data_IF_542877285485
#
_entry.id   IF_542877285485
#
_cell.length_a   1.000
_cell.length_b   1.000
_cell.length_c   1.000
_cell.angle_alpha   90.00
_cell.angle_beta   90.00
_cell.angle_gamma   90.00
#
_symmetry.space_group_name_H-M   'P 1'
#
loop_
_entity.id
_entity.type
_entity.pdbx_description
1 polymer ?
#
# COMPACT_ATOMS: atom_id res chain seq x y z
N UNK A 1 -66.37 22.50 79.83
CA UNK A 1 -65.38 21.52 79.91
C UNK A 1 -65.37 21.24 77.80
N UNK A 2 -65.74 20.44 77.45
CA UNK A 2 -65.54 20.30 75.81
C UNK A 2 -64.72 21.20 74.96
N UNK A 3 -65.03 22.59 75.03
CA UNK A 3 -64.51 23.56 74.21
C UNK A 3 -62.74 23.18 74.95
N UNK A 4 -62.33 23.16 76.35
CA UNK A 4 -61.22 23.23 76.84
C UNK A 4 -60.78 21.85 76.93
N UNK A 5 -61.08 20.71 76.42
CA UNK A 5 -60.22 19.95 76.14
C UNK A 5 -60.22 19.58 74.16
N UNK A 6 -60.89 20.49 73.87
CA UNK A 6 -60.20 20.32 72.27
C UNK A 6 -59.31 21.05 71.66
N UNK A 7 -58.89 22.03 73.05
CA UNK A 7 -58.32 22.87 72.38
C UNK A 7 -56.98 22.32 73.72
N UNK A 8 -56.81 21.85 74.10
CA UNK A 8 -55.73 21.20 74.92
C UNK A 8 -55.07 19.94 74.09
N UNK A 9 -56.11 18.87 73.75
CA UNK A 9 -56.17 18.43 72.21
C UNK A 9 -55.32 18.76 70.82
N UNK A 10 -55.69 20.13 70.38
CA UNK A 10 -55.31 20.62 69.13
C UNK A 10 -53.44 21.38 69.49
N UNK A 11 -53.56 21.81 70.61
CA UNK A 11 -52.26 21.94 71.26
C UNK A 11 -51.49 21.22 71.23
N UNK A 12 -51.40 20.05 72.01
CA UNK A 12 -50.23 18.97 71.54
C UNK A 12 -50.32 18.17 70.56
N UNK A 13 -51.54 18.12 69.63
CA UNK A 13 -50.88 18.36 67.58
C UNK A 13 -50.10 18.64 67.38
N UNK A 14 -50.26 19.84 67.70
CA UNK A 14 -49.33 21.60 67.66
C UNK A 14 -48.02 20.50 67.86
N UNK A 15 -48.12 20.56 69.04
CA UNK A 15 -46.57 20.52 70.24
C UNK A 15 -46.06 19.31 69.87
N UNK A 16 -46.76 18.15 69.08
CA UNK A 16 -46.05 16.90 68.29
C UNK A 16 -45.43 17.42 66.51
N UNK A 17 -46.30 18.28 65.98
CA UNK A 17 -45.74 18.58 64.78
C UNK A 17 -45.04 19.31 65.07
N UNK A 18 -44.28 20.82 65.64
CA UNK A 18 -42.80 20.83 65.97
C UNK A 18 -42.06 20.32 66.20
N UNK A 19 -42.17 19.08 67.28
CA UNK A 19 -41.46 18.15 67.25
C UNK A 19 -41.10 17.06 66.04
N UNK A 20 -41.48 17.36 64.46
CA UNK A 20 -41.09 16.67 63.71
C UNK A 20 -42.29 15.09 63.53
N UNK A 21 -43.43 14.96 64.13
CA UNK A 21 -44.03 14.16 64.32
C UNK A 21 -45.13 14.20 63.41
N UNK A 22 -45.67 14.34 62.19
CA UNK A 22 -46.46 14.59 61.34
C UNK A 22 -47.41 13.14 61.28
N UNK A 23 -47.36 12.39 61.95
CA UNK A 23 -48.12 10.91 61.86
C UNK A 23 -49.18 11.64 63.01
N UNK A 24 -49.91 12.25 62.87
CA UNK A 24 -51.14 13.00 63.11
C UNK A 24 -52.45 12.66 62.92
N UNK A 25 -54.03 12.65 63.53
CA UNK A 25 -54.92 12.42 63.59
C UNK A 25 -55.45 13.42 64.00
N UNK A 26 -55.85 14.11 63.15
CA UNK A 26 -56.64 15.53 63.73
C UNK A 26 -58.35 14.97 63.43
N UNK A 27 -58.99 15.22 64.56
CA UNK A 27 -60.55 14.48 64.78
C UNK A 27 -61.42 16.13 64.58
N UNK A 28 -62.15 16.19 63.77
CA UNK A 28 -63.12 17.63 62.94
C UNK A 28 -64.48 17.23 63.67
N UNK A 29 -64.58 18.10 64.36
CA UNK A 29 -66.14 18.06 65.19
C UNK A 29 -66.90 18.77 64.49
N UNK A 30 -67.34 19.27 63.69
CA UNK A 30 -68.25 19.89 62.41
C UNK A 30 -67.91 20.21 61.50
N UNK A 31 -68.45 20.65 60.54
CA UNK A 31 -68.52 21.41 59.19
C UNK A 31 -67.93 22.90 59.90
N UNK A 32 -68.28 23.29 60.77
CA UNK A 32 -67.99 24.67 61.07
C UNK A 32 -66.42 24.68 61.91
N UNK A 33 -65.99 23.75 62.25
CA UNK A 33 -64.71 23.67 62.91
C UNK A 33 -63.37 24.00 62.00
N UNK A 34 -63.33 24.75 61.57
CA UNK A 34 -62.21 26.06 60.52
C UNK A 34 -61.09 25.81 60.86
N UNK A 35 -60.45 25.52 62.22
CA UNK A 35 -59.37 25.52 62.75
C UNK A 35 -59.19 23.89 62.49
N UNK A 36 -59.76 22.62 63.13
CA UNK A 36 -59.26 21.60 63.03
C UNK A 36 -59.47 21.12 61.33
N UNK A 37 -60.54 21.56 60.82
CA UNK A 37 -60.26 21.58 59.00
C UNK A 37 -58.90 22.08 58.42
N UNK A 38 -58.81 22.85 58.91
CA UNK A 38 -57.44 23.73 58.21
C UNK A 38 -56.23 22.88 58.76
N UNK A 39 -56.04 22.29 60.07
CA UNK A 39 -54.94 21.68 60.84
C UNK A 39 -54.56 20.59 60.03
N UNK A 40 -56.16 19.78 59.69
CA UNK A 40 -56.06 18.53 59.18
C UNK A 40 -55.21 18.61 57.56
N UNK A 41 -55.75 19.34 56.89
CA UNK A 41 -55.53 20.02 55.35
C UNK A 41 -53.90 19.98 55.49
N UNK A 42 -53.33 21.05 56.37
CA UNK A 42 -51.62 20.78 56.60
C UNK A 42 -51.61 19.66 57.02
N UNK A 43 -51.76 18.86 58.35
CA UNK A 43 -51.10 17.78 58.20
C UNK A 43 -50.62 16.79 57.09
N UNK A 44 -52.31 17.17 56.36
CA UNK A 44 -52.40 15.82 55.23
C UNK A 44 -51.14 16.57 54.05
N UNK A 45 -51.44 17.68 53.27
CA UNK A 45 -50.57 18.27 52.87
C UNK A 45 -48.97 18.07 52.98
N UNK A 46 -48.70 18.22 54.16
CA UNK A 46 -47.33 17.96 54.52
C UNK A 46 -46.86 16.44 54.25
N UNK A 47 -47.68 16.28 54.62
CA UNK A 47 -47.12 14.57 54.83
C UNK A 47 -46.83 14.08 53.23
N UNK A 48 -47.74 14.51 52.45
CA UNK A 48 -47.92 14.34 51.18
C UNK A 48 -46.56 14.80 49.90
N UNK A 49 -46.24 16.27 50.88
CA UNK A 49 -45.31 16.94 50.21
C UNK A 49 -43.84 16.50 50.27
N UNK A 50 -43.58 16.05 51.90
CA UNK A 50 -42.35 15.55 52.54
C UNK A 50 -42.28 14.44 52.48
N UNK A 51 -43.17 13.09 51.51
CA UNK A 51 -42.69 11.83 50.86
C UNK A 51 -42.66 12.37 49.79
N UNK A 52 -43.10 13.21 48.67
CA UNK A 52 -42.98 13.67 47.49
C UNK A 52 -41.87 13.78 47.16
N UNK A 53 -40.71 14.37 48.13
CA UNK A 53 -39.45 15.00 48.41
C UNK A 53 -38.65 14.19 48.84
N UNK A 54 -39.02 12.98 49.40
CA UNK A 54 -37.90 11.93 50.07
C UNK A 54 -37.67 10.63 49.01
N UNK A 55 -39.04 10.49 48.01
CA UNK A 55 -39.07 9.83 46.87
C UNK A 55 -38.05 10.40 45.59
N UNK A 56 -38.31 11.86 45.34
CA UNK A 56 -37.08 12.79 44.76
C UNK A 56 -35.86 11.77 45.16
N UNK A 57 -35.41 12.39 46.21
CA UNK A 57 -34.10 12.65 47.16
C UNK A 57 -33.52 10.94 46.79
N UNK A 58 -34.71 9.75 46.66
CA UNK A 58 -33.79 8.42 46.13
C UNK A 58 -33.64 8.21 44.68
N UNK A 59 -34.25 9.03 44.12
CA UNK A 59 -34.44 9.06 42.61
C UNK A 59 -33.04 9.64 42.41
N UNK A 60 -32.90 10.76 42.52
CA UNK A 60 -31.66 11.73 42.43
C UNK A 60 -30.23 10.62 42.85
N UNK A 61 -30.55 10.45 43.95
CA UNK A 61 -29.51 8.97 44.78
C UNK A 61 -28.83 7.66 43.77
N UNK A 62 -29.98 7.19 43.01
CA UNK A 62 -29.79 6.48 42.52
C UNK A 62 -29.36 6.43 40.99
N UNK A 63 -29.95 8.28 40.57
CA UNK A 63 -29.76 8.56 39.00
C UNK A 63 -27.82 8.76 39.15
N UNK A 64 -28.01 9.78 40.15
CA UNK A 64 -26.27 10.01 40.99
C UNK A 64 -25.12 8.65 40.66
N UNK A 65 -25.55 7.83 41.41
CA UNK A 65 -24.64 6.44 41.27
C UNK A 65 -24.34 6.05 39.83
N UNK A 66 -25.95 5.85 39.31
CA UNK A 66 -25.43 5.36 37.58
C UNK A 66 -24.73 5.99 37.15
N UNK A 67 -24.60 7.78 36.86
CA UNK A 67 -24.07 8.91 36.37
C UNK A 67 -22.91 8.84 36.90
N UNK A 68 -21.98 8.53 38.13
CA UNK A 68 -20.73 7.77 38.62
C UNK A 68 -20.40 6.58 37.99
N UNK A 69 -21.14 5.81 37.91
CA UNK A 69 -20.85 4.49 37.06
C UNK A 69 -20.78 4.57 35.48
N UNK A 70 -21.60 5.34 35.10
CA UNK A 70 -20.85 5.89 33.73
C UNK A 70 -20.08 6.33 33.73
N UNK A 71 -19.71 7.21 34.34
CA UNK A 71 -18.23 8.38 34.42
C UNK A 71 -16.69 7.41 34.25
N UNK A 72 -16.72 6.41 35.46
CA UNK A 72 -15.23 5.63 35.68
C UNK A 72 -15.56 4.69 34.03
N UNK A 73 -16.66 3.92 33.79
CA UNK A 73 -16.76 3.24 32.39
C UNK A 73 -16.26 4.05 31.04
N UNK A 74 -16.67 5.32 31.00
CA UNK A 74 -15.83 6.15 30.11
C UNK A 74 -14.37 6.88 30.17
N UNK A 75 -14.28 6.41 31.47
CA UNK A 75 -12.78 7.00 31.85
C UNK A 75 -11.57 5.59 31.46
N UNK A 76 -12.56 4.14 31.77
CA UNK A 76 -11.46 3.37 31.23
C UNK A 76 -11.65 3.61 29.82
N UNK A 77 -12.57 3.41 28.78
CA UNK A 77 -12.65 3.47 27.75
C UNK A 77 -11.91 5.00 27.30
N UNK A 78 -11.77 5.58 27.76
CA UNK A 78 -10.92 6.71 26.85
C UNK A 78 -8.96 6.59 27.40
N UNK A 79 -9.16 5.40 28.84
CA UNK A 79 -7.35 5.26 28.68
C UNK A 79 -7.60 4.02 27.79
N UNK A 80 -8.17 3.02 27.34
CA UNK A 80 -7.99 1.97 26.07
C UNK A 80 -7.67 2.74 25.20
N UNK A 81 -8.75 3.14 24.78
CA UNK A 81 -8.84 4.53 23.29
C UNK A 81 -6.88 5.07 23.22
N UNK A 82 -6.45 5.96 24.28
CA UNK A 82 -5.11 6.59 24.45
C UNK A 82 -4.29 5.55 23.77
N UNK A 83 -4.30 4.14 24.70
CA UNK A 83 -3.33 3.11 24.39
C UNK A 83 -3.49 2.85 23.03
N UNK A 84 -4.29 2.53 22.11
CA UNK A 84 -4.82 1.77 21.06
C UNK A 84 -4.40 3.35 19.88
N UNK A 85 -4.39 4.28 20.09
CA UNK A 85 -3.62 5.45 19.83
C UNK A 85 -2.13 5.67 19.29
N UNK A 86 -1.57 5.19 20.54
CA UNK A 86 -0.50 5.12 20.85
C UNK A 86 0.65 3.86 19.72
N UNK A 87 -0.43 2.92 19.99
CA UNK A 87 0.07 1.69 18.78
C UNK A 87 -0.35 1.81 17.02
N UNK A 88 -1.08 2.98 17.31
CA UNK A 88 -1.51 3.07 15.86
C UNK A 88 -1.08 4.34 15.56
N UNK A 89 -0.24 5.48 16.36
CA UNK A 89 0.76 6.29 16.05
C UNK A 89 2.36 5.59 15.86
N UNK A 90 2.57 4.84 16.33
CA UNK A 90 3.71 3.33 16.45
C UNK A 90 3.84 3.51 14.87
N UNK A 91 2.70 2.70 14.29
CA UNK A 91 2.66 2.28 13.14
C UNK A 91 2.91 3.64 12.31
N UNK A 92 2.29 4.36 12.15
CA UNK A 92 2.13 5.02 11.46
C UNK A 92 3.34 5.80 10.52
N UNK A 93 4.49 5.96 11.78
CA UNK A 93 5.52 5.86 12.07
C UNK A 93 6.28 5.13 10.80
N UNK A 94 6.00 3.79 11.49
CA UNK A 94 6.96 3.18 10.60
C UNK A 94 6.41 2.92 9.43
N UNK A 95 5.08 2.98 9.06
CA UNK A 95 4.35 3.16 7.38
C UNK A 95 5.62 4.33 6.81
N UNK A 96 5.07 5.99 7.21
CA UNK A 96 5.48 6.61 6.58
C UNK A 96 7.70 6.30 6.21
N UNK A 97 8.43 5.88 7.24
CA UNK A 97 9.67 5.40 7.26
C UNK A 97 9.80 4.65 5.80
N UNK A 98 8.53 3.27 5.81
CA UNK A 98 8.62 2.70 4.45
C UNK A 98 8.50 2.93 3.45
N UNK A 99 7.22 4.10 3.49
CA UNK A 99 6.84 4.63 2.28
C UNK A 99 8.10 6.06 1.87
N UNK A 100 8.27 6.54 2.53
CA UNK A 100 10.05 7.27 2.06
C UNK A 100 11.30 6.23 1.47
N UNK A 101 11.27 5.31 2.29
CA UNK A 101 12.72 4.07 1.80
C UNK A 101 11.74 3.60 0.15
N UNK A 102 10.41 3.11 -0.02
CA UNK A 102 9.81 3.07 -1.07
C UNK A 102 10.11 3.90 -2.27
N UNK A 103 10.12 5.09 -1.92
CA UNK A 103 10.37 6.48 -2.90
C UNK A 103 11.53 6.32 -3.41
N UNK A 104 12.53 6.04 -2.62
CA UNK A 104 14.09 6.10 -2.49
C UNK A 104 14.72 4.80 -3.54
N UNK A 105 14.10 3.83 -3.05
CA UNK A 105 14.40 2.26 -3.49
C UNK A 105 13.97 2.48 -5.06
N UNK A 106 12.35 3.10 -5.26
CA UNK A 106 12.04 3.19 -7.12
C UNK A 106 12.92 4.30 -7.85
N UNK A 107 13.71 5.73 -7.37
CA UNK A 107 14.25 6.28 -8.10
C UNK A 107 15.39 5.53 -8.26
N UNK A 108 15.89 4.73 -7.16
CA UNK A 108 17.60 4.13 -7.42
C UNK A 108 16.96 2.60 -8.87
N UNK A 109 15.95 2.50 -8.11
CA UNK A 109 15.67 1.36 -9.96
C UNK A 109 15.45 2.07 -11.15
N UNK A 110 14.87 3.48 -10.74
CA UNK A 110 14.93 3.91 -12.18
C UNK A 110 15.85 3.93 -12.65
N UNK A 111 17.29 4.88 -11.96
CA UNK A 111 18.52 5.17 -13.01
C UNK A 111 19.09 3.89 -13.54
N UNK A 112 18.94 2.71 -12.35
CA UNK A 112 19.28 1.22 -13.42
C UNK A 112 18.27 1.25 -14.58
N UNK A 113 17.41 1.32 -14.78
CA UNK A 113 16.33 1.01 -15.70
C UNK A 113 17.00 2.30 -17.00
N UNK A 114 17.01 3.15 -16.44
CA UNK A 114 17.93 3.81 -17.65
C UNK A 114 19.03 3.42 -17.88
N UNK A 115 19.97 3.41 -17.35
CA UNK A 115 21.51 2.57 -17.75
C UNK A 115 21.18 1.33 -18.53
N UNK A 116 20.15 0.27 -18.12
CA UNK A 116 19.79 -0.70 -18.91
C UNK A 116 19.66 -0.43 -20.30
N UNK A 117 18.37 0.55 -20.12
CA UNK A 117 17.92 0.77 -21.53
C UNK A 117 19.08 1.54 -22.39
N UNK A 118 19.92 2.49 -22.26
CA UNK A 118 21.26 2.54 -23.02
C UNK A 118 22.09 1.43 -23.43
N UNK A 119 22.20 1.25 -22.44
CA UNK A 119 23.56 -0.56 -22.61
C UNK A 119 22.33 -1.39 -23.95
N UNK A 120 21.11 -1.40 -23.92
CA UNK A 120 20.71 -2.28 -24.68
C UNK A 120 20.35 -1.22 -26.68
N UNK A 121 20.10 0.24 -26.30
CA UNK A 121 20.48 0.66 -27.16
C UNK A 121 21.54 1.14 -27.99
N UNK A 122 23.07 0.86 -27.39
CA UNK A 122 24.24 0.37 -27.61
C UNK A 122 24.31 -0.90 -28.08
N UNK A 123 23.65 -1.72 -27.90
CA UNK A 123 23.94 -3.07 -28.65
C UNK A 123 23.55 -3.18 -29.28
N UNK A 124 22.00 -2.57 -30.09
CA UNK A 124 21.40 -2.76 -31.22
C UNK A 124 22.03 -1.82 -32.18
N UNK A 125 22.88 -0.43 -31.74
CA UNK A 125 23.71 -0.05 -33.05
C UNK A 125 24.75 -0.55 -32.98
N UNK A 126 25.98 -1.93 -32.26
CA UNK A 126 26.50 -2.52 -32.32
C UNK A 126 26.09 -3.74 -33.35
N UNK A 127 24.82 -4.28 -33.31
CA UNK A 127 23.88 -4.90 -34.16
C UNK A 127 23.82 -4.71 -35.19
N UNK A 128 23.54 -3.83 -35.51
CA UNK A 128 23.40 -2.85 -37.09
C UNK A 128 24.57 -2.68 -37.64
N UNK A 129 26.03 -2.65 -36.76
CA UNK A 129 27.17 -2.33 -37.69
C UNK A 129 27.33 -4.29 -37.59
N UNK A 130 27.15 -4.81 -37.17
CA UNK A 130 27.58 -6.02 -37.52
C UNK A 130 26.79 -6.76 -38.37
N UNK A 131 25.54 -6.65 -38.85
CA UNK A 131 24.80 -6.37 -40.31
C UNK A 131 25.62 -6.20 -41.04
N UNK A 132 26.50 -4.90 -41.20
CA UNK A 132 26.62 -3.94 -42.36
C UNK A 132 28.07 -4.91 -42.33
N UNK A 133 28.86 -5.52 -41.45
CA UNK A 133 29.67 -6.23 -41.86
C UNK A 133 29.59 -7.25 -42.45
N UNK A 134 28.54 -7.98 -41.73
CA UNK A 134 28.28 -9.07 -42.59
C UNK A 134 28.01 -9.13 -44.33
N UNK A 135 27.55 -8.14 -44.19
CA UNK A 135 27.06 -8.05 -45.87
C UNK A 135 28.21 -7.64 -46.79
N UNK A 136 28.92 -6.80 -46.26
CA UNK A 136 30.03 -6.56 -47.08
C UNK A 136 31.04 -7.75 -47.34
N UNK A 137 31.17 -8.76 -45.99
CA UNK A 137 31.80 -10.19 -46.18
C UNK A 137 30.86 -10.69 -47.51
N UNK A 138 29.93 -10.72 -47.38
CA UNK A 138 29.41 -11.31 -48.47
C UNK A 138 29.30 -10.91 -49.59
N UNK A 139 29.63 -9.45 -50.13
CA UNK A 139 29.96 -8.90 -51.47
C UNK A 139 30.98 -9.30 -51.84
N UNK A 140 32.28 -9.12 -50.95
CA UNK A 140 33.87 -9.65 -51.22
C UNK A 140 33.31 -11.43 -51.54
N UNK A 141 33.16 -11.97 -50.68
CA UNK A 141 32.78 -13.40 -51.01
C UNK A 141 32.36 -13.91 -52.34
N UNK A 142 31.16 -13.04 -52.61
CA UNK A 142 30.87 -13.22 -54.53
C UNK A 142 31.86 -12.36 -55.58
N UNK A 143 32.41 -11.53 -54.88
CA UNK A 143 33.42 -11.12 -55.92
C UNK A 143 34.89 -12.28 -56.14
N UNK A 144 34.72 -13.12 -54.68
CA UNK A 144 36.17 -13.58 -55.01
C UNK A 144 35.35 -14.96 -55.89
N UNK A 145 33.67 -15.61 -55.64
CA UNK A 145 33.63 -16.76 -56.46
C UNK A 145 33.60 -16.29 -57.47
N UNK A 146 33.24 -15.26 -58.39
CA UNK A 146 33.24 -14.89 -59.81
C UNK A 146 35.12 -14.70 -60.41
N UNK A 147 35.74 -14.32 -59.47
CA UNK A 147 37.50 -14.54 -59.84
C UNK A 147 37.73 -16.13 -60.33
N UNK A 148 37.38 -16.84 -58.77
CA UNK A 148 37.57 -18.06 -58.92
C UNK A 148 37.09 -19.07 -60.37
N UNK A 149 35.41 -18.26 -60.41
CA UNK A 149 35.10 -19.24 -61.73
C UNK A 149 35.76 -18.61 -62.97
N UNK A 150 36.46 -17.26 -63.12
CA UNK A 150 37.43 -17.04 -64.60
C UNK A 150 38.69 -18.24 -64.26
N UNK A 151 39.40 -17.92 -63.31
CA UNK A 151 40.62 -19.01 -63.34
C UNK A 151 40.19 -20.11 -63.27
N UNK A 152 39.24 -21.21 -63.48
CA UNK A 152 38.71 -22.14 -63.87
C UNK A 152 38.58 -22.39 -64.90
N UNK A 153 37.56 -21.30 -65.72
CA UNK A 153 37.64 -21.07 -67.12
C UNK A 153 39.12 -21.31 -67.75
N UNK A 154 39.90 -20.02 -67.38
CA UNK A 154 40.99 -20.41 -68.06
C UNK A 154 41.92 -21.62 -67.92
N UNK A 155 41.79 -22.15 -66.91
CA UNK A 155 42.60 -23.43 -66.36
C UNK A 155 42.16 -24.86 -67.42
N UNK A 156 40.84 -24.43 -67.70
CA UNK A 156 40.16 -25.10 -68.65
C UNK A 156 40.44 -25.04 -70.80
N UNK A 157 40.59 -23.35 -70.74
CA UNK A 157 41.34 -23.37 -71.86
C UNK A 157 42.96 -23.69 -72.10
N UNK A 158 43.52 -23.53 -70.94
CA UNK A 158 44.90 -23.69 -71.12
C UNK A 158 45.26 -25.06 -71.38
N UNK A 159 43.96 -26.15 -70.45
CA UNK A 159 44.16 -27.36 -70.67
C UNK A 159 44.21 -27.68 -72.50
N UNK A 160 42.86 -27.12 -72.35
CA UNK A 160 42.78 -27.57 -74.45
C UNK A 160 44.09 -26.64 -75.13
N UNK A 161 44.52 -25.68 -75.06
CA UNK A 161 45.58 -25.30 -75.86
C UNK A 161 46.77 -26.37 -75.40
N UNK A 162 47.05 -26.96 -74.35
CA UNK A 162 48.08 -28.04 -74.15
C UNK A 162 47.48 -29.34 -74.68
N UNK A 163 46.43 -29.88 -74.68
CA UNK A 163 46.31 -31.04 -75.68
C UNK A 163 46.29 -30.91 -77.36
N UNK A 164 45.63 -29.55 -77.80
CA UNK A 164 46.57 -29.25 -79.23
C UNK A 164 47.68 -29.27 -79.26
N UNK A 165 48.38 -28.71 -78.35
CA UNK A 165 49.68 -28.36 -78.42
C UNK A 165 50.59 -29.91 -78.39
N UNK A 166 50.11 -30.89 -77.91
CA UNK A 166 50.26 -32.07 -77.46
C UNK A 166 50.35 -32.93 -78.78
N UNK A 167 49.14 -33.01 -78.91
CA UNK A 167 49.02 -33.53 -80.77
C UNK A 167 49.35 -32.84 -81.50
N UNK A 168 49.66 -31.41 -82.09
CA UNK A 168 50.44 -30.96 -83.15
C UNK A 168 52.17 -31.46 -82.83
N UNK A 169 52.80 -31.30 -81.46
CA UNK A 169 54.05 -32.74 -81.38
C UNK A 169 53.99 -34.17 -81.88
N UNK A 170 53.29 -34.71 -81.47
CA UNK A 170 52.94 -35.94 -81.90
C UNK A 170 52.73 -36.01 -82.95
N UNK A 171 52.55 -35.27 -83.85
CA UNK A 171 52.13 -35.17 -85.38
C UNK A 171 53.57 -35.06 -85.99
N UNK A 172 54.97 -34.17 -85.33
CA UNK A 172 56.04 -33.40 -85.95
C UNK A 172 56.78 -34.54 -85.80
N UNK A 173 56.57 -36.07 -85.04
CA UNK A 173 57.17 -37.00 -85.05
C UNK A 173 58.46 -36.44 -84.16
N UNK A 174 59.83 -37.20 -84.81
CA UNK A 174 60.81 -36.55 -84.00
C UNK A 174 61.69 -35.60 -83.26
N UNK A 175 60.98 -34.64 -84.35
CA UNK A 175 61.18 -33.18 -83.99
C UNK A 175 60.43 -32.83 -82.75
N UNK A 176 59.18 -33.35 -82.92
CA UNK A 176 58.20 -32.67 -81.45
C UNK A 176 58.55 -33.30 -80.48
N UNK A 177 59.09 -34.29 -79.76
CA UNK A 177 59.54 -34.67 -78.74
C UNK A 177 59.55 -34.16 -77.27
N UNK A 178 60.60 -32.35 -77.35
CA UNK A 178 60.42 -31.77 -76.60
C UNK A 178 59.12 -30.91 -76.04
N UNK A 179 59.23 -30.47 -77.16
CA UNK A 179 58.07 -29.89 -77.49
C UNK A 179 56.03 -30.86 -76.57
N UNK A 180 55.89 -32.25 -76.31
CA UNK A 180 55.33 -33.05 -76.27
C UNK A 180 55.11 -33.31 -74.45
N UNK A 181 56.54 -32.92 -74.12
CA UNK A 181 56.65 -33.39 -72.85
C UNK A 181 56.27 -31.73 -72.21
N UNK A 182 56.47 -30.53 -72.74
CA UNK A 182 56.17 -29.87 -72.18
C UNK A 182 54.85 -29.38 -72.05
N UNK A 183 53.91 -29.44 -73.37
CA UNK A 183 52.83 -30.01 -73.51
C UNK A 183 51.73 -30.44 -72.78
N UNK A 184 52.42 -31.37 -72.29
CA UNK A 184 51.81 -32.75 -70.94
C UNK A 184 52.00 -32.07 -69.79
N UNK A 185 53.18 -31.49 -69.35
CA UNK A 185 53.39 -31.09 -68.13
C UNK A 185 52.61 -29.31 -68.28
N UNK A 186 51.86 -28.68 -69.29
CA UNK A 186 51.18 -27.75 -69.22
C UNK A 186 50.20 -28.36 -69.01
N UNK A 187 49.66 -29.24 -69.97
CA UNK A 187 48.07 -30.06 -69.25
C UNK A 187 47.93 -30.00 -67.71
N UNK A 188 49.04 -30.96 -67.17
CA UNK A 188 48.96 -31.52 -65.95
C UNK A 188 48.71 -30.22 -64.64
N UNK A 189 49.31 -29.04 -64.79
CA UNK A 189 49.47 -27.98 -64.17
C UNK A 189 47.84 -27.42 -64.21
N UNK A 190 47.59 -27.54 -65.36
CA UNK A 190 45.89 -27.00 -66.24
C UNK A 190 45.14 -27.45 -65.42
N UNK A 191 45.03 -28.98 -65.15
CA UNK A 191 44.38 -29.66 -64.54
C UNK A 191 44.71 -29.69 -63.09
N UNK A 192 45.90 -29.26 -62.12
CA UNK A 192 45.90 -29.18 -60.95
C UNK A 192 45.75 -27.40 -60.75
N UNK A 193 45.40 -26.71 -61.51
CA UNK A 193 44.77 -25.46 -61.19
C UNK A 193 42.96 -25.55 -61.21
N UNK A 194 42.36 -26.08 -62.54
CA UNK A 194 40.86 -26.51 -62.24
C UNK A 194 40.54 -27.21 -60.82
N UNK A 195 41.33 -27.84 -60.29
CA UNK A 195 40.97 -28.99 -58.98
C UNK A 195 40.96 -27.48 -57.43
N UNK A 196 42.39 -27.07 -57.68
CA UNK A 196 42.23 -26.16 -56.83
C UNK A 196 41.33 -24.78 -56.89
N UNK A 197 40.82 -24.24 -58.02
CA UNK A 197 39.51 -23.91 -58.31
C UNK A 197 38.67 -23.98 -57.82
N UNK A 198 38.48 -25.77 -57.89
CA UNK A 198 37.28 -26.11 -57.63
C UNK A 198 36.90 -26.10 -56.26
N UNK A 199 38.22 -26.91 -55.42
CA UNK A 199 38.16 -26.45 -53.97
C UNK A 199 38.11 -25.31 -53.36
N UNK A 200 38.87 -23.93 -53.90
CA UNK A 200 38.48 -22.98 -53.34
C UNK A 200 36.88 -22.48 -53.63
N UNK A 201 35.86 -22.70 -54.79
CA UNK A 201 35.05 -22.22 -54.99
C UNK A 201 33.89 -23.13 -53.75
N UNK A 202 34.47 -24.58 -53.32
CA UNK A 202 33.22 -24.71 -52.36
C UNK A 202 33.71 -24.46 -51.06
N UNK A 203 34.51 -23.87 -51.03
CA UNK A 203 35.10 -23.27 -49.39
C UNK A 203 34.36 -21.76 -49.73
N UNK A 204 34.43 -21.14 -50.43
CA UNK A 204 33.78 -19.98 -50.72
C UNK A 204 32.02 -19.82 -50.71
N UNK A 205 31.70 -21.16 -51.23
CA UNK A 205 30.21 -21.36 -50.71
C UNK A 205 30.02 -21.46 -49.33
N UNK A 206 30.74 -22.59 -48.83
CA UNK A 206 30.74 -23.20 -47.53
C UNK A 206 30.66 -21.65 -46.36
N UNK A 207 31.36 -20.64 -47.21
CA UNK A 207 31.83 -19.08 -46.41
C UNK A 207 30.41 -18.38 -46.29
N UNK A 208 30.05 -18.64 -47.49
CA UNK A 208 28.73 -17.45 -47.91
C UNK A 208 27.79 -17.91 -46.91
N UNK A 209 27.81 -19.40 -47.09
CA UNK A 209 26.57 -20.32 -46.30
C UNK A 209 26.67 -19.81 -44.99
N UNK A 210 27.81 -19.49 -43.81
CA UNK A 210 28.01 -19.32 -43.01
C UNK A 210 28.08 -17.52 -42.38
N UNK A 211 27.91 -16.60 -43.38
CA UNK A 211 27.69 -15.31 -43.23
C UNK A 211 26.77 -15.22 -43.53
N UNK A 212 25.94 -16.00 -44.40
CA UNK A 212 24.32 -16.07 -43.88
C UNK A 212 24.06 -16.21 -42.85
N UNK A 213 24.12 -17.59 -41.89
CA UNK A 213 23.73 -17.64 -40.40
C UNK A 213 24.19 -16.49 -39.70
N UNK A 214 25.47 -16.18 -39.92
CA UNK A 214 25.49 -15.07 -39.01
C UNK A 214 24.88 -13.31 -38.74
N UNK A 215 24.50 -13.14 -40.30
CA UNK A 215 23.26 -12.09 -40.46
C UNK A 215 21.81 -12.75 -39.72
N UNK A 216 21.76 -13.85 -40.24
CA UNK A 216 20.52 -14.47 -39.46
C UNK A 216 20.83 -13.80 -37.68
N UNK A 217 21.82 -14.78 -37.24
CA UNK A 217 21.74 -14.41 -36.01
C UNK A 217 21.63 -13.01 -35.59
N UNK A 218 22.21 -12.29 -35.74
CA UNK A 218 22.97 -10.77 -35.68
C UNK A 218 21.35 -10.05 -35.68
N UNK A 219 20.49 -10.14 -36.75
CA UNK A 219 19.14 -9.85 -36.92
C UNK A 219 18.14 -10.18 -35.93
N UNK A 220 18.14 -11.63 -35.45
CA UNK A 220 17.32 -11.95 -34.47
C UNK A 220 18.03 -11.19 -33.06
N UNK A 221 19.21 -11.20 -32.63
CA UNK A 221 19.70 -10.59 -31.46
C UNK A 221 18.92 -8.95 -31.63
N UNK A 222 19.31 -8.14 -32.60
CA UNK A 222 18.90 -7.13 -32.55
C UNK A 222 17.16 -6.81 -32.48
N UNK A 223 16.88 -8.22 -32.88
CA UNK A 223 15.15 -7.69 -32.62
C UNK A 223 15.22 -8.02 -31.11
N UNK A 224 15.51 -8.96 -30.50
CA UNK A 224 15.66 -9.63 -29.04
C UNK A 224 15.90 -7.96 -27.99
N UNK A 225 17.02 -7.50 -28.68
CA UNK A 225 17.68 -6.42 -27.69
C UNK A 225 16.57 -5.05 -28.17
N UNK A 226 15.98 -5.04 -29.06
CA UNK A 226 14.70 -4.17 -29.09
C UNK A 226 13.34 -4.18 -28.22
N UNK A 227 13.26 -5.93 -27.91
CA UNK A 227 12.30 -6.35 -27.34
C UNK A 227 12.81 -5.69 -25.46
N UNK A 228 13.63 -5.64 -25.12
CA UNK A 228 14.39 -5.58 -24.57
C UNK A 228 14.04 -4.41 -24.03
N UNK A 229 14.68 -3.34 -24.89
CA UNK A 229 14.66 -2.25 -24.73
C UNK A 229 13.04 -1.27 -24.37
N UNK A 230 12.20 -1.97 -25.14
CA UNK A 230 10.88 -1.54 -24.95
C UNK A 230 10.16 -1.91 -23.50
N UNK A 231 10.83 -3.31 -23.18
CA UNK A 231 10.15 -3.86 -21.78
C UNK A 231 10.76 -3.23 -20.76
N UNK A 232 12.13 -2.66 -20.79
CA UNK A 232 12.89 -1.42 -19.29
C UNK A 232 12.33 -0.16 -19.57
N UNK A 233 12.00 0.17 -20.85
CA UNK A 233 11.39 1.95 -20.73
C UNK A 233 10.06 1.87 -19.97
N UNK A 234 9.14 0.45 -20.64
CA UNK A 234 7.82 0.52 -19.39
C UNK A 234 8.46 0.05 -18.08
N UNK A 235 9.02 -0.55 -17.53
CA UNK A 235 9.33 -0.89 -16.14
C UNK A 235 9.92 0.43 -15.49
N UNK A 236 10.99 1.09 -16.12
CA UNK A 236 11.07 2.51 -15.42
C UNK A 236 9.79 3.47 -15.66
N UNK A 237 8.77 3.83 -16.33
CA UNK A 237 7.66 4.28 -16.12
C UNK A 237 7.14 3.60 -14.86
N UNK A 238 6.57 2.26 -15.02
CA UNK A 238 6.02 1.74 -13.30
C UNK A 238 6.63 2.29 -12.06
N UNK A 239 8.29 1.98 -12.39
CA UNK A 239 9.08 2.40 -11.29
C UNK A 239 8.66 3.54 -10.85
N UNK A 240 8.43 5.06 -11.63
CA UNK A 240 8.27 6.70 -11.66
C UNK A 240 7.36 6.26 -10.64
N UNK A 241 6.18 5.69 -11.01
CA UNK A 241 4.75 6.10 -10.55
C UNK A 241 4.96 5.86 -9.34
N UNK A 242 5.92 3.97 -9.15
CA UNK A 242 5.82 4.20 -7.49
C UNK A 242 6.38 4.78 -6.39
N UNK A 243 7.11 5.81 -7.32
CA UNK A 243 8.38 6.98 -6.35
C UNK A 243 7.11 8.19 -6.19
N UNK A 244 5.99 8.13 -7.24
CA UNK A 244 5.25 9.57 -7.28
C UNK A 244 4.08 8.83 -6.11
N UNK A 245 3.21 7.83 -6.19
CA UNK A 245 3.09 7.68 -5.10
C UNK A 245 3.29 6.93 -3.72
N UNK A 246 4.42 6.54 -3.76
CA UNK A 246 5.03 6.07 -2.25
C UNK A 246 5.50 7.69 -1.58
N UNK A 247 5.31 8.75 -2.00
CA UNK A 247 5.90 10.44 -1.39
C UNK A 247 4.30 10.75 -1.40
N UNK A 248 2.84 10.98 -2.14
CA UNK A 248 1.50 10.86 -2.24
C UNK A 248 1.42 10.24 -0.45
N UNK A 249 1.57 8.73 -0.59
CA UNK A 249 1.42 8.08 0.50
C UNK A 249 2.28 8.64 1.72
N UNK A 250 3.49 9.06 1.97
CA UNK A 250 3.91 9.78 3.44
C UNK A 250 3.05 11.24 3.41
N UNK A 251 2.27 11.65 1.98
CA UNK A 251 1.61 13.01 2.74
C UNK A 251 0.45 12.84 3.12
N UNK A 252 -0.02 11.50 2.66
CA UNK A 252 -1.09 11.02 3.48
C UNK A 252 -0.97 10.48 5.08
N UNK A 253 0.05 9.90 5.06
CA UNK A 253 0.76 9.97 6.63
C UNK A 253 0.79 10.85 7.54
N UNK A 254 1.50 11.76 6.87
CA UNK A 254 1.18 13.36 7.85
C UNK A 254 -0.34 13.89 8.15
N UNK A 255 -1.07 13.63 6.92
CA UNK A 255 -2.50 14.40 7.49
C UNK A 255 -3.03 13.28 8.44
N UNK A 256 -3.03 12.17 8.62
CA UNK A 256 -3.77 11.12 9.20
C UNK A 256 -2.81 11.22 10.43
N UNK A 257 -1.67 11.24 10.99
CA UNK A 257 -0.84 11.95 11.82
C UNK A 257 -1.04 13.07 12.63
N UNK A 258 -1.77 14.45 11.83
CA UNK A 258 -2.43 15.33 12.50
C UNK A 258 -3.64 14.79 13.00
N UNK A 259 -4.57 14.17 12.34
CA UNK A 259 -6.07 13.93 12.70
C UNK A 259 -5.55 12.85 14.44
N UNK A 260 -4.87 12.06 14.28
CA UNK A 260 -4.50 11.12 15.14
C UNK A 260 -4.22 12.47 16.54
N UNK A 261 -3.17 12.87 15.98
CA UNK A 261 -3.25 14.05 17.45
C UNK A 261 -4.22 14.89 17.99
N UNK A 262 -5.58 15.35 16.89
CA UNK A 262 -6.93 15.82 17.50
C UNK A 262 -7.13 14.54 18.38
N UNK A 263 -7.43 13.43 17.72
CA UNK A 263 -8.43 12.56 18.63
C UNK A 263 -7.22 12.03 20.21
N UNK A 264 -6.48 12.28 20.14
CA UNK A 264 -5.21 12.30 21.37
C UNK A 264 -6.18 13.01 22.15
N UNK A 265 -5.85 14.02 22.17
CA UNK A 265 -6.62 15.63 23.36
C UNK A 265 -8.24 15.34 23.32
N UNK A 266 -9.13 14.75 22.36
CA UNK A 266 -10.50 14.07 22.66
C UNK A 266 -10.57 13.78 23.61
N UNK A 267 -9.74 12.51 23.55
CA UNK A 267 -9.54 11.68 24.46
C UNK A 267 -8.97 11.72 26.30
N UNK A 268 -7.84 12.39 25.86
CA UNK A 268 -7.42 13.35 27.67
C UNK A 268 -8.75 13.90 27.85
N UNK A 269 -9.25 14.81 27.14
CA UNK A 269 -10.57 15.66 27.68
C UNK A 269 -11.91 14.88 28.41
N UNK A 270 -12.41 13.62 27.26
CA UNK A 270 -12.99 12.58 27.67
C UNK A 270 -12.68 12.17 28.97
N UNK A 271 -11.27 11.71 29.89
CA UNK A 271 -10.85 11.43 30.81
C UNK A 271 -10.59 12.36 31.63
N UNK A 272 -10.86 13.93 31.48
CA UNK A 272 -10.55 14.60 32.54
C UNK A 272 -12.43 14.97 32.50
N UNK A 273 -13.24 14.98 31.68
CA UNK A 273 -14.53 15.33 31.70
C UNK A 273 -15.16 14.20 32.86
N UNK A 274 -14.78 12.85 32.51
CA UNK A 274 -15.25 11.77 33.30
C UNK A 274 -15.26 11.58 34.72
N UNK A 275 -13.65 12.20 35.04
CA UNK A 275 -13.32 12.01 36.65
C UNK A 275 -14.43 13.41 37.14
N UNK A 276 -14.25 15.01 36.35
CA UNK A 276 -15.29 15.93 36.65
C UNK A 276 -16.76 15.48 37.02
N UNK A 277 -17.34 14.72 35.96
CA UNK A 277 -18.75 14.20 36.19
C UNK A 277 -18.82 13.58 37.51
N UNK A 278 -17.91 11.85 37.84
CA UNK A 278 -17.74 11.55 38.36
C UNK A 278 -17.75 12.10 39.90
N UNK A 279 -17.17 12.91 40.48
CA UNK A 279 -16.83 13.80 41.31
C UNK A 279 -18.25 14.65 41.56
N UNK A 280 -19.01 15.48 40.51
CA UNK A 280 -19.99 15.95 40.56
C UNK A 280 -21.29 14.47 41.16
N UNK A 281 -21.09 13.70 40.84
CA UNK A 281 -22.48 12.59 41.01
C UNK A 281 -21.98 12.25 42.65
N UNK A 282 -20.49 12.05 42.64
CA UNK A 282 -20.80 11.71 43.98
C UNK A 282 -21.21 12.80 45.10
N UNK A 283 -21.33 13.78 45.07
CA UNK A 283 -21.67 15.18 45.43
C UNK A 283 -22.98 15.42 45.38
N UNK A 284 -23.65 15.22 44.26
CA UNK A 284 -25.09 14.69 44.29
C UNK A 284 -25.80 13.90 44.78
N UNK A 285 -25.21 12.18 45.38
CA UNK A 285 -25.06 11.17 46.13
C UNK A 285 -25.14 12.16 46.96
N UNK A 286 -24.08 12.58 47.84
CA UNK A 286 -24.17 13.00 48.99
C UNK A 286 -25.38 13.77 49.46
N UNK A 287 -25.85 14.90 48.87
CA UNK A 287 -26.54 15.80 49.00
C UNK A 287 -28.07 14.90 49.16
N UNK A 288 -28.20 14.49 48.33
CA UNK A 288 -29.52 13.34 48.50
C UNK A 288 -29.31 12.70 49.62
N UNK A 289 -28.46 11.58 50.24
CA UNK A 289 -28.37 11.31 51.51
C UNK A 289 -28.52 12.11 52.40
N UNK A 290 -27.74 13.65 53.11
CA UNK A 290 -28.39 14.54 53.62
C UNK A 290 -29.76 15.09 53.75
N UNK A 291 -29.78 15.52 52.20
CA UNK A 291 -32.05 15.59 52.34
C UNK A 291 -32.77 14.33 52.77
N UNK A 292 -31.89 13.20 52.71
CA UNK A 292 -33.14 11.87 52.84
C UNK A 292 -32.49 12.13 54.95
N UNK A 293 -31.53 12.43 55.20
CA UNK A 293 -31.08 12.28 56.78
C UNK A 293 -31.98 13.63 57.54
N UNK A 294 -32.43 14.76 57.19
CA UNK A 294 -33.05 15.88 56.88
C UNK A 294 -34.24 15.12 57.19
N UNK A 295 -34.75 14.57 56.00
CA UNK A 295 -36.46 14.37 56.02
C UNK A 295 -36.58 13.42 56.83
N UNK A 296 -35.59 12.23 57.28
CA UNK A 296 -35.85 11.27 58.50
C UNK A 296 -36.00 11.69 59.78
N UNK A 297 -36.00 12.91 60.27
CA UNK A 297 -36.05 13.83 61.34
C UNK A 297 -37.74 14.02 61.81
N UNK A 298 -38.50 13.91 60.62
CA UNK A 298 -40.00 13.70 60.42
C UNK A 298 -40.31 12.46 60.22
N UNK A 299 -41.56 12.41 60.97
CA UNK A 299 -41.98 10.86 61.25
C UNK A 299 -43.09 11.15 60.25
N UNK A 300 -43.26 10.83 59.02
CA UNK A 300 -44.56 10.71 57.97
C UNK A 300 -45.29 9.45 57.77
N UNK A 301 -46.41 9.68 57.74
CA UNK A 301 -47.08 8.33 57.61
C UNK A 301 -46.23 7.30 56.04
N UNK A 302 -46.58 6.19 56.73
CA UNK A 302 -45.81 5.28 55.53
C UNK A 302 -47.30 5.38 54.60
N UNK A 303 -47.17 5.33 53.59
CA UNK A 303 -47.16 5.43 52.06
C UNK A 303 -47.54 3.60 51.55
#
# INVERSE_FOLDING_TARGET
>A
QMLINSQRQQAQIIASISEGNWVQTVEVRSEKDNFSLALQKMVHQMNEKLGEVNEIAGKVDAGARDVGGASEELSQAATESAASLEEISSTMAEVDSRSRQNAKDAQTASQLALAARNDAEKGSVQMASMVSAMEEIRTSSQQIARIIKVIDDIAFQTNLLALNAAVEAARAGRHGKGFAVVAEEVRNLAGRSAKAAKETSELIESSNAKVGNGTAVANQTSAALKEIFSGISKAAEIVENIAVLSNEQATCIAEISSGLGQIDRVTQQNTANAEEIAASALELSNHSGRLHETLSRFRLIER
#
